data_IF_936320299300
#
_entry.id   IF_936320299300
#
_cell.length_a   1.000
_cell.length_b   1.000
_cell.length_c   1.000
_cell.angle_alpha   90.00
_cell.angle_beta   90.00
_cell.angle_gamma   90.00
#
_symmetry.space_group_name_H-M   'P 1'
#
loop_
_entity.id
_entity.type
_entity.pdbx_description
1 polymer ?
#
# COMPACT_ATOMS: atom_id res chain seq x y z
N UNK A 1 -30.40 18.81 -15.61
CA UNK A 1 -30.40 18.39 -16.61
C UNK A 1 -29.24 17.77 -17.34
N UNK A 2 -29.27 16.62 -17.45
CA UNK A 2 -27.57 15.40 -17.69
C UNK A 2 -27.99 15.33 -19.40
N UNK A 3 -26.77 16.42 -19.78
CA UNK A 3 -26.52 16.13 -20.78
C UNK A 3 -26.26 14.80 -21.65
N UNK A 4 -27.19 14.23 -22.48
CA UNK A 4 -27.10 12.88 -23.28
C UNK A 4 -26.38 13.22 -24.32
N UNK A 5 -25.68 11.99 -24.70
CA UNK A 5 -24.53 11.81 -25.42
C UNK A 5 -25.25 11.70 -26.81
N UNK A 6 -26.70 12.07 -27.13
CA UNK A 6 -27.44 11.67 -28.38
C UNK A 6 -26.95 10.34 -29.10
N UNK A 7 -27.12 9.72 -28.05
CA UNK A 7 -27.29 7.98 -27.85
C UNK A 7 -25.15 7.57 -28.49
N UNK A 8 -24.30 8.32 -28.07
CA UNK A 8 -22.68 8.04 -28.50
C UNK A 8 -22.59 7.29 -27.05
N UNK A 9 -21.95 5.87 -27.40
CA UNK A 9 -20.96 5.35 -26.66
C UNK A 9 -20.19 6.55 -25.47
N UNK A 10 -19.83 6.39 -24.50
CA UNK A 10 -19.11 7.19 -23.40
C UNK A 10 -17.61 6.88 -22.77
N UNK A 11 -16.19 7.59 -23.62
CA UNK A 11 -15.03 7.17 -22.81
C UNK A 11 -14.50 7.67 -21.79
N UNK A 12 -14.72 6.47 -21.01
CA UNK A 12 -14.40 6.96 -19.43
C UNK A 12 -12.72 6.66 -19.26
N UNK A 13 -12.01 7.52 -18.10
CA UNK A 13 -10.61 7.96 -18.28
C UNK A 13 -10.70 7.73 -16.55
N UNK A 14 -10.58 6.76 -15.98
CA UNK A 14 -10.28 6.24 -14.23
C UNK A 14 -8.82 6.72 -13.84
N UNK A 15 -8.89 7.61 -13.05
CA UNK A 15 -7.19 7.81 -12.29
C UNK A 15 -7.06 6.88 -10.92
N UNK A 16 -6.27 6.58 -10.68
CA UNK A 16 -5.74 5.62 -9.27
C UNK A 16 -6.75 4.99 -8.88
N UNK A 17 -7.29 4.79 -7.43
CA UNK A 17 -8.14 4.17 -7.48
C UNK A 17 -9.87 4.04 -7.73
N UNK A 18 -9.55 5.24 -8.56
CA UNK A 18 -11.09 5.60 -9.56
C UNK A 18 -11.22 4.43 -10.30
N UNK A 19 -10.41 3.55 -10.69
CA UNK A 19 -9.53 2.69 -11.95
C UNK A 19 -10.59 1.34 -11.00
N UNK A 20 -10.39 1.51 -10.12
CA UNK A 20 -11.19 -0.78 -8.62
C UNK A 20 -12.59 0.04 -8.85
N UNK A 21 -13.07 1.61 -8.69
CA UNK A 21 -14.45 1.39 -8.47
C UNK A 21 -15.07 1.00 -10.01
N UNK A 22 -14.38 1.94 -10.52
CA UNK A 22 -15.55 1.96 -12.08
C UNK A 22 -15.23 0.31 -12.54
N UNK A 23 -14.35 -0.36 -11.92
CA UNK A 23 -14.41 -1.98 -12.49
C UNK A 23 -15.26 -2.13 -11.63
N UNK A 24 -15.53 -2.10 -10.51
CA UNK A 24 -17.12 -2.45 -9.91
C UNK A 24 -18.13 -1.88 -10.30
N UNK A 25 -18.06 -0.77 -10.33
CA UNK A 25 -19.35 -0.33 -11.14
C UNK A 25 -19.88 -1.10 -12.54
N UNK A 26 -18.84 -1.62 -13.33
CA UNK A 26 -18.93 -2.23 -14.36
C UNK A 26 -19.77 -3.65 -14.17
N UNK A 27 -19.66 -4.52 -13.09
CA UNK A 27 -19.93 -5.56 -12.83
C UNK A 27 -21.27 -5.46 -12.53
N UNK A 28 -21.15 -4.56 -11.11
CA UNK A 28 -22.55 -3.86 -10.35
C UNK A 28 -23.61 -3.39 -11.49
N UNK A 29 -23.44 -2.86 -12.36
CA UNK A 29 -24.65 -2.29 -13.18
C UNK A 29 -25.03 -3.49 -14.17
N UNK A 30 -24.64 -4.62 -14.46
CA UNK A 30 -24.86 -5.36 -15.17
C UNK A 30 -25.65 -6.51 -14.31
N UNK A 31 -25.44 -6.77 -13.16
CA UNK A 31 -25.90 -8.10 -12.02
C UNK A 31 -27.25 -7.53 -11.84
N UNK A 32 -27.92 -8.67 -11.58
CA UNK A 32 -29.22 -8.51 -11.38
C UNK A 32 -29.79 -7.95 -10.44
N UNK A 33 -31.28 -7.22 -10.43
CA UNK A 33 -31.19 -6.86 -8.87
C UNK A 33 -31.48 -8.07 -7.82
N UNK A 34 -31.55 -8.08 -6.25
CA UNK A 34 -31.56 -6.91 -6.07
C UNK A 34 -29.94 -6.08 -5.98
N UNK A 35 -29.01 -7.07 -5.76
CA UNK A 35 -27.61 -6.98 -5.75
C UNK A 35 -26.76 -6.11 -6.53
N UNK A 36 -27.48 -6.21 -7.65
CA UNK A 36 -26.76 -5.23 -8.80
C UNK A 36 -27.89 -4.27 -9.38
N UNK A 37 -27.33 -3.06 -10.44
CA UNK A 37 -28.21 -2.31 -10.82
C UNK A 37 -29.48 -2.56 -11.68
N UNK A 38 -29.16 -3.77 -12.55
CA UNK A 38 -30.41 -4.26 -13.39
C UNK A 38 -29.97 -4.08 -15.05
N UNK A 39 -29.28 -3.56 -15.44
CA UNK A 39 -28.49 -2.99 -16.49
C UNK A 39 -28.83 -3.97 -18.00
N UNK A 40 -28.68 -5.16 -17.32
CA UNK A 40 -28.12 -6.45 -18.40
C UNK A 40 -26.62 -6.79 -18.36
N UNK A 41 -26.67 -7.81 -19.07
CA UNK A 41 -26.05 -8.49 -19.50
C UNK A 41 -24.37 -7.45 -20.32
N UNK A 42 -25.41 -6.84 -21.48
CA UNK A 42 -24.67 -6.15 -22.28
C UNK A 42 -25.01 -4.43 -22.31
N UNK A 43 -25.06 -4.38 -20.99
CA UNK A 43 -25.49 -2.73 -20.68
C UNK A 43 -24.02 -1.84 -20.74
N UNK A 44 -22.79 -2.50 -20.41
CA UNK A 44 -21.52 -2.16 -20.72
C UNK A 44 -21.51 -1.44 -21.88
N UNK A 45 -21.31 -2.95 -22.70
CA UNK A 45 -21.23 -2.81 -24.38
C UNK A 45 -21.89 -1.45 -25.14
N UNK A 46 -23.24 -1.75 -24.16
CA UNK A 46 -24.22 -0.36 -25.39
C UNK A 46 -23.74 1.11 -25.03
N UNK A 47 -23.05 1.20 -23.55
CA UNK A 47 -23.12 2.70 -23.10
C UNK A 47 -21.56 2.78 -22.64
N UNK A 48 -20.48 2.19 -23.20
CA UNK A 48 -18.91 2.44 -22.78
C UNK A 48 -18.30 2.01 -24.17
N UNK A 49 -17.28 3.31 -24.35
CA UNK A 49 -16.60 2.67 -25.84
C UNK A 49 -15.31 2.79 -26.07
N UNK A 50 -14.90 2.68 -24.36
CA UNK A 50 -13.30 2.87 -24.54
C UNK A 50 -13.20 3.31 -22.47
N UNK A 51 -12.30 2.20 -22.16
CA UNK A 51 -11.85 2.81 -20.52
C UNK A 51 -10.10 2.93 -20.80
N UNK A 52 -9.44 4.14 -20.24
CA UNK A 52 -8.06 4.82 -20.77
C UNK A 52 -8.06 4.62 -19.25
N UNK A 53 -7.60 3.70 -18.45
CA UNK A 53 -6.68 3.95 -16.65
C UNK A 53 -5.83 4.54 -17.14
N UNK A 54 -5.75 5.39 -15.94
CA UNK A 54 -4.49 6.07 -15.35
C UNK A 54 -3.72 5.91 -14.05
N UNK A 55 -2.48 4.67 -14.15
CA UNK A 55 -2.44 3.88 -12.79
C UNK A 55 -2.98 3.35 -12.02
N UNK A 56 -3.80 2.36 -12.59
CA UNK A 56 -4.84 1.70 -12.14
C UNK A 56 -4.39 0.82 -11.02
N UNK A 57 -4.69 0.35 -9.39
CA UNK A 57 -4.00 -0.21 -8.97
C UNK A 57 -4.45 -1.79 -8.63
N UNK A 58 -4.75 -2.09 -10.17
CA UNK A 58 -5.90 -3.37 -9.94
C UNK A 58 -5.66 -4.82 -9.27
N UNK A 59 -4.27 -4.68 -8.55
CA UNK A 59 -3.55 -5.73 -7.81
C UNK A 59 -3.08 -4.86 -6.51
N UNK A 60 -3.33 -3.71 -6.33
CA UNK A 60 -2.93 -3.01 -5.27
C UNK A 60 -2.19 -2.65 -5.27
N UNK A 61 -1.41 -1.62 -4.24
CA UNK A 61 -0.40 -1.03 -3.77
C UNK A 61 0.53 -1.09 -2.55
N UNK A 62 1.73 -1.27 -2.46
CA UNK A 62 2.81 -1.35 -1.30
C UNK A 62 2.52 -0.97 -0.42
N UNK A 63 1.62 0.71 -0.46
CA UNK A 63 2.21 2.07 0.16
C UNK A 63 0.51 2.08 1.04
N UNK A 64 -0.46 0.53 0.20
CA UNK A 64 -1.21 1.02 1.39
C UNK A 64 -1.13 0.14 2.77
N UNK A 65 -0.38 -0.59 2.77
CA UNK A 65 0.15 -1.46 3.84
C UNK A 65 0.43 -0.33 5.18
N UNK A 66 1.57 0.48 5.06
CA UNK A 66 2.01 1.31 6.14
C UNK A 66 1.01 2.30 6.45
N UNK A 67 -0.31 2.81 5.56
CA UNK A 67 -1.29 3.29 5.93
C UNK A 67 -2.16 2.72 7.27
N UNK A 68 -2.24 1.22 6.41
CA UNK A 68 -3.32 0.37 7.04
C UNK A 68 -2.62 0.16 8.59
N UNK A 69 -1.50 -0.07 8.66
CA UNK A 69 -0.85 -0.70 9.83
C UNK A 69 -0.47 0.20 11.15
N UNK A 70 0.22 1.09 10.73
CA UNK A 70 0.43 2.20 11.34
C UNK A 70 0.03 3.72 11.43
N UNK A 71 -0.94 3.90 9.73
CA UNK A 71 -1.00 5.35 9.78
C UNK A 71 0.22 6.30 9.61
N UNK A 72 1.58 5.59 9.13
CA UNK A 72 2.61 6.30 8.74
C UNK A 72 3.02 5.99 7.19
N UNK A 73 2.33 6.87 6.45
CA UNK A 73 2.80 6.90 5.15
C UNK A 73 3.50 7.99 4.89
N UNK A 74 3.90 8.26 4.08
CA UNK A 74 4.91 9.14 3.32
C UNK A 74 3.63 10.67 3.47
N UNK A 75 2.70 10.22 2.76
CA UNK A 75 1.62 11.03 2.47
C UNK A 75 1.18 11.73 3.81
N UNK A 76 1.04 10.73 5.09
CA UNK A 76 0.32 11.59 6.03
C UNK A 76 1.81 12.23 6.83
N UNK A 77 2.66 11.69 6.39
CA UNK A 77 3.88 12.92 6.97
C UNK A 77 3.76 14.12 6.38
N UNK A 78 3.78 14.06 4.89
CA UNK A 78 3.96 15.09 4.19
C UNK A 78 2.38 16.18 4.90
N UNK A 79 0.98 15.25 4.85
CA UNK A 79 -0.02 16.65 5.49
C UNK A 79 0.33 16.76 7.16
N UNK A 80 1.35 16.00 7.57
CA UNK A 80 1.78 16.89 8.83
C UNK A 80 2.84 17.92 8.51
N UNK A 81 3.64 17.67 7.65
CA UNK A 81 4.64 19.17 7.64
C UNK A 81 3.92 19.86 6.75
N UNK A 82 2.36 19.64 5.95
CA UNK A 82 2.19 21.16 5.21
C UNK A 82 1.00 21.71 6.36
N UNK A 83 0.37 21.17 7.61
CA UNK A 83 -0.18 22.12 8.45
C UNK A 83 0.08 21.50 10.04
N UNK A 84 0.99 22.64 10.32
CA UNK A 84 1.66 22.32 11.47
C UNK A 84 0.79 22.96 12.69
N UNK A 85 -0.03 24.48 12.00
CA UNK A 85 -1.09 24.73 13.12
C UNK A 85 -2.17 23.84 13.33
N UNK A 86 -2.53 22.62 12.89
CA UNK A 86 -3.11 21.97 13.58
C UNK A 86 -3.30 20.48 14.31
N UNK A 87 -1.67 20.48 14.52
CA UNK A 87 -1.06 19.06 14.88
C UNK A 87 0.30 19.51 15.73
N UNK A 88 0.50 20.83 16.27
CA UNK A 88 1.43 21.75 17.54
C UNK A 88 0.66 21.03 19.03
N UNK A 89 -0.50 21.41 19.12
CA UNK A 89 -0.89 20.64 20.10
C UNK A 89 -0.41 19.16 20.60
N UNK A 90 0.48 18.83 21.47
CA UNK A 90 0.98 17.54 21.64
C UNK A 90 0.14 16.67 22.68
N UNK A 91 -0.97 17.58 23.29
CA UNK A 91 -1.90 16.78 23.75
C UNK A 91 -2.60 15.69 23.10
N UNK A 92 -3.21 16.33 21.84
CA UNK A 92 -4.00 15.65 20.78
C UNK A 92 -3.37 14.73 19.32
N UNK A 93 -1.95 14.38 19.68
CA UNK A 93 -1.41 13.56 18.82
C UNK A 93 -1.39 12.53 18.96
N UNK A 94 -1.63 11.67 20.11
CA UNK A 94 -2.30 10.24 20.19
C UNK A 94 -3.62 10.17 19.75
N UNK A 95 -4.68 10.97 20.51
CA UNK A 95 -5.75 11.08 20.01
C UNK A 95 -6.26 11.04 18.45
N UNK A 96 -5.10 11.89 17.75
CA UNK A 96 -5.04 12.24 16.11
C UNK A 96 -5.03 10.79 15.24
N UNK A 97 -3.79 10.17 16.14
CA UNK A 97 -3.54 9.15 15.41
C UNK A 97 -4.32 8.16 15.20
N UNK A 98 -5.02 7.75 16.76
CA UNK A 98 -5.95 6.37 16.48
C UNK A 98 -7.13 7.10 15.89
N UNK A 99 -7.40 8.36 15.78
CA UNK A 99 -9.05 8.73 14.40
C UNK A 99 -8.27 8.51 13.07
N UNK A 100 -7.25 8.62 12.90
CA UNK A 100 -6.31 8.36 11.48
C UNK A 100 -6.27 7.37 11.22
N UNK A 101 -5.93 6.24 12.03
CA UNK A 101 -6.05 4.41 12.00
C UNK A 101 -7.21 3.85 11.95
N UNK A 102 -8.59 4.54 12.92
CA UNK A 102 -9.79 3.92 12.88
C UNK A 102 -10.13 4.61 11.09
N UNK A 103 -10.22 6.03 11.28
CA UNK A 103 -10.48 5.92 9.82
C UNK A 103 -9.88 5.25 8.34
N UNK A 104 -8.82 5.25 8.43
CA UNK A 104 -7.89 4.24 7.57
C UNK A 104 -8.22 2.93 7.47
N UNK A 105 -8.70 2.04 8.17
CA UNK A 105 -9.14 0.57 8.64
C UNK A 105 -10.69 1.07 7.88
N UNK A 106 -11.85 2.24 8.58
CA UNK A 106 -12.67 2.14 7.61
C UNK A 106 -12.52 2.67 6.20
N UNK A 107 -11.48 3.05 5.64
CA UNK A 107 -11.58 3.19 4.67
C UNK A 107 -11.50 1.78 3.53
N UNK A 108 -12.54 1.84 2.77
CA UNK A 108 -12.82 0.87 1.79
C UNK A 108 -11.72 0.91 0.78
N UNK A 109 -11.48 1.95 0.27
CA UNK A 109 -10.39 2.20 -0.74
C UNK A 109 -9.27 1.85 -0.23
N UNK A 110 -8.63 2.08 1.37
CA UNK A 110 -6.97 1.76 1.65
C UNK A 110 -7.28 0.50 1.48
N UNK A 111 -8.60 -0.62 2.30
CA UNK A 111 -8.24 -1.71 2.18
C UNK A 111 -8.41 -2.28 0.77
N UNK A 112 -9.11 -2.14 0.01
CA UNK A 112 -9.40 -2.47 -1.76
C UNK A 112 -7.80 -2.36 -2.19
N UNK A 113 -6.57 -1.57 -2.13
CA UNK A 113 -5.35 -1.77 -2.57
C UNK A 113 -4.88 -2.39 -1.71
N UNK A 114 -4.91 -3.46 -0.99
CA UNK A 114 -3.88 -4.49 -0.34
C UNK A 114 -3.82 -5.12 -1.39
N UNK A 115 -2.62 -5.29 -1.36
CA UNK A 115 -1.68 -6.21 -2.29
C UNK A 115 -2.30 -7.37 -2.87
N UNK A 116 -2.48 -8.03 -3.68
CA UNK A 116 -3.11 -9.18 -4.38
C UNK A 116 -1.87 -9.89 -5.43
N UNK A 117 -2.10 -11.20 -5.40
CA UNK A 117 -1.13 -11.86 -6.19
C UNK A 117 0.48 -12.32 -5.86
N UNK A 118 0.54 -11.73 -3.66
CA UNK A 118 1.47 -12.36 -3.30
C UNK A 118 2.67 -12.24 -3.73
N UNK A 119 4.26 -12.95 -2.97
CA UNK A 119 5.57 -13.10 -3.83
C UNK A 119 5.80 -12.72 -4.85
N UNK A 120 4.76 -13.83 -6.28
CA UNK A 120 4.75 -13.62 -7.11
C UNK A 120 4.97 -12.26 -7.99
N UNK A 121 3.43 -11.75 -7.97
CA UNK A 121 3.07 -10.60 -7.89
C UNK A 121 4.58 -9.22 -7.66
N UNK A 122 4.90 -9.34 -6.36
CA UNK A 122 5.24 -8.20 -5.59
C UNK A 122 6.89 -8.35 -5.59
N UNK A 123 7.17 -9.73 -5.36
CA UNK A 123 8.28 -9.40 -5.05
C UNK A 123 8.67 -10.16 -3.66
N UNK A 124 9.61 -11.09 -3.37
CA UNK A 124 10.19 -11.57 -2.37
C UNK A 124 11.23 -11.24 -1.79
N UNK A 125 11.83 -11.70 -0.68
CA UNK A 125 13.26 -11.09 0.06
C UNK A 125 13.88 -10.40 -0.84
N UNK A 126 14.40 -11.16 -1.90
CA UNK A 126 15.42 -11.02 -2.64
C UNK A 126 15.29 -10.31 -3.93
N UNK A 127 13.75 -10.33 -4.38
CA UNK A 127 14.07 -9.90 -5.54
C UNK A 127 13.09 -8.48 -5.49
N UNK A 128 12.41 -8.06 -6.69
CA UNK A 128 11.12 -7.21 -6.92
C UNK A 128 10.91 -6.75 -8.36
N UNK A 129 9.87 -6.65 -8.53
CA UNK A 129 9.26 -6.28 -10.43
C UNK A 129 10.35 -5.44 -10.88
N UNK A 130 9.83 -4.04 -10.07
CA UNK A 130 10.66 -3.08 -10.76
C UNK A 130 12.82 -3.39 -10.53
N UNK A 131 13.23 -4.34 -10.12
CA UNK A 131 14.68 -4.51 -10.06
C UNK A 131 15.19 -4.67 -11.23
N UNK A 132 16.21 -4.41 -11.92
CA UNK A 132 16.30 -3.96 -13.25
C UNK A 132 16.27 -2.88 -14.13
N UNK A 133 14.89 -1.92 -13.53
CA UNK A 133 14.52 -1.21 -14.17
C UNK A 133 14.76 0.41 -13.67
N UNK A 134 15.99 0.90 -14.12
CA UNK A 134 16.51 2.04 -14.10
C UNK A 134 15.32 3.52 -14.78
N UNK A 135 14.31 3.72 -13.84
CA UNK A 135 13.83 4.62 -13.91
C UNK A 135 15.04 6.06 -13.91
N UNK A 136 15.69 6.39 -15.15
CA UNK A 136 16.36 7.50 -15.91
C UNK A 136 15.37 8.58 -15.42
N UNK A 137 15.74 9.05 -13.85
CA UNK A 137 15.62 10.72 -13.93
C UNK A 137 15.68 11.25 -15.15
N UNK A 138 14.72 12.59 -15.65
CA UNK A 138 14.61 12.90 -16.68
C UNK A 138 16.34 13.56 -17.27
N UNK A 139 17.22 12.93 -18.58
CA UNK A 139 17.95 13.37 -18.84
C UNK A 139 17.72 15.44 -18.73
N UNK A 140 18.80 15.74 -17.58
CA UNK A 140 18.68 16.84 -17.48
C UNK A 140 19.91 17.41 -18.68
N UNK A 141 19.28 17.80 -19.71
CA UNK A 141 20.19 17.60 -20.80
C UNK A 141 21.32 19.02 -20.87
N UNK A 142 22.37 18.17 -19.79
CA UNK A 142 23.90 18.91 -19.98
C UNK A 142 24.94 18.09 -20.75
N UNK A 143 24.79 19.34 -21.96
CA UNK A 143 25.99 18.47 -22.78
C UNK A 143 27.41 18.04 -22.10
N UNK A 144 28.01 17.67 -22.03
CA UNK A 144 29.63 17.22 -21.82
C UNK A 144 29.48 15.64 -22.01
N UNK A 145 30.32 15.84 -23.23
CA UNK A 145 30.67 14.63 -23.93
C UNK A 145 31.85 13.87 -22.93
N UNK A 146 31.24 12.58 -22.46
CA UNK A 146 32.31 11.76 -21.86
C UNK A 146 31.47 10.42 -22.30
N UNK A 147 32.36 10.02 -22.89
CA UNK A 147 31.77 8.09 -23.73
C UNK A 147 32.32 7.28 -21.76
N UNK A 148 31.42 7.19 -21.43
CA UNK A 148 31.59 6.03 -20.49
C UNK A 148 30.55 4.60 -20.88
N UNK A 149 31.68 4.05 -20.81
CA UNK A 149 31.68 2.58 -20.91
C UNK A 149 30.50 1.92 -20.05
N UNK A 150 29.46 1.71 -21.00
CA UNK A 150 27.83 1.26 -20.40
C UNK A 150 28.16 -0.18 -19.46
N UNK A 151 28.85 -0.90 -19.37
CA UNK A 151 29.19 -2.12 -18.85
C UNK A 151 30.12 -1.94 -17.08
N UNK A 152 30.63 -1.00 -17.37
CA UNK A 152 31.69 -0.29 -16.13
C UNK A 152 30.01 0.17 -14.58
N UNK A 153 29.43 1.06 -15.66
CA UNK A 153 28.34 1.44 -14.61
C UNK A 153 27.44 0.61 -14.32
N UNK A 154 26.77 -0.42 -14.99
CA UNK A 154 26.14 -1.57 -14.24
C UNK A 154 26.66 -2.23 -13.18
N UNK A 155 28.03 -2.22 -12.89
CA UNK A 155 28.91 -2.78 -11.86
C UNK A 155 29.32 -1.86 -10.73
N UNK A 156 29.11 -0.57 -10.67
CA UNK A 156 29.06 0.46 -9.84
C UNK A 156 27.63 0.77 -9.00
N UNK A 157 26.25 0.59 -9.85
CA UNK A 157 25.37 0.95 -9.29
C UNK A 157 24.52 -0.66 -8.83
N UNK A 158 24.97 -1.76 -9.02
CA UNK A 158 24.36 -2.81 -8.36
C UNK A 158 25.07 -2.83 -6.82
N UNK A 159 26.61 -1.77 -6.53
CA UNK A 159 26.70 -1.89 -5.37
C UNK A 159 26.39 -1.02 -4.28
N UNK A 160 25.34 0.27 -4.72
CA UNK A 160 24.29 1.08 -3.50
C UNK A 160 23.60 -0.12 -2.98
N UNK A 161 23.36 -0.95 -1.62
CA UNK A 161 22.49 -2.13 -1.23
C UNK A 161 21.31 -0.81 -1.55
N UNK A 162 20.55 -1.03 -2.68
CA UNK A 162 19.43 -0.70 -2.67
C UNK A 162 18.16 -1.50 -1.69
N UNK A 163 17.21 -1.12 -0.85
CA UNK A 163 16.26 -1.74 -0.25
C UNK A 163 15.64 -2.48 -1.16
N UNK A 164 15.34 -3.74 -1.13
CA UNK A 164 14.64 -4.68 -1.68
C UNK A 164 13.38 -4.17 -1.73
N UNK A 165 12.50 -3.69 -2.66
CA UNK A 165 10.91 -3.25 -2.38
C UNK A 165 10.28 -4.16 -2.68
N UNK A 166 10.70 -5.53 -2.66
CA UNK A 166 10.42 -7.05 -2.29
C UNK A 166 9.27 -7.03 -1.16
N UNK A 167 10.12 -6.51 -0.31
CA UNK A 167 10.00 -6.26 1.21
C UNK A 167 8.89 -5.14 1.45
N UNK A 168 7.66 -5.05 1.69
CA UNK A 168 6.60 -4.45 1.71
C UNK A 168 6.68 -3.64 2.93
N UNK A 169 6.77 -4.13 3.91
CA UNK A 169 7.53 -3.78 5.53
C UNK A 169 8.82 -4.12 6.02
N UNK A 170 9.95 -3.25 6.43
CA UNK A 170 10.94 -3.93 7.29
C UNK A 170 11.05 -3.12 8.55
N UNK A 171 11.34 -3.80 9.38
CA UNK A 171 10.96 -3.49 11.10
C UNK A 171 12.95 -3.08 11.04
N UNK A 172 13.60 -1.54 11.26
CA UNK A 172 14.92 -1.24 11.42
C UNK A 172 15.52 -1.06 9.87
N UNK A 173 16.43 -0.05 9.96
CA UNK A 173 16.75 -0.18 8.64
C UNK A 173 18.36 -0.74 8.29
N UNK A 174 18.25 -1.20 8.82
CA UNK A 174 19.82 -2.23 9.24
C UNK A 174 19.00 -3.58 8.46
N UNK A 175 17.92 -4.15 9.24
CA UNK A 175 17.21 -5.06 8.36
C UNK A 175 16.77 -4.76 6.75
N UNK A 176 15.91 -3.49 6.51
CA UNK A 176 16.02 -3.37 5.12
C UNK A 176 16.79 -3.23 3.98
N UNK A 177 18.55 -2.85 4.28
CA UNK A 177 19.47 -3.26 3.67
C UNK A 177 20.29 -4.20 3.72
N UNK A 178 19.83 -5.07 4.63
CA UNK A 178 20.79 -6.38 4.83
C UNK A 178 20.28 -7.20 3.95
N UNK A 179 21.26 -8.20 3.02
CA UNK A 179 20.67 -9.19 2.40
C UNK A 179 19.76 -10.43 2.85
N UNK A 180 19.20 -11.17 2.57
CA UNK A 180 18.21 -12.17 3.32
C UNK A 180 18.83 -12.93 4.19
N UNK A 181 20.24 -13.87 3.71
CA UNK A 181 20.78 -14.68 4.91
C UNK A 181 21.08 -13.57 5.91
N UNK A 182 21.81 -12.42 5.93
CA UNK A 182 21.55 -12.10 7.21
C UNK A 182 20.37 -11.93 8.37
N UNK A 183 19.05 -12.00 7.75
CA UNK A 183 17.62 -11.13 8.34
C UNK A 183 17.51 -12.54 8.98
N UNK A 184 17.78 -13.23 10.30
CA UNK A 184 16.91 -14.34 11.17
C UNK A 184 15.35 -13.59 11.49
N UNK A 185 14.90 -14.46 10.82
CA UNK A 185 13.30 -14.09 11.11
C UNK A 185 12.56 -15.49 11.62
N UNK A 186 11.76 -14.80 13.02
CA UNK A 186 11.32 -15.79 14.15
C UNK A 186 9.29 -15.83 13.73
N UNK A 187 9.19 -16.97 13.05
CA UNK A 187 7.72 -17.18 13.08
C UNK A 187 6.88 -16.72 13.81
N UNK A 188 6.15 -15.46 13.61
CA UNK A 188 5.09 -15.03 14.87
C UNK A 188 3.62 -15.64 14.91
N UNK A 189 3.44 -16.38 14.10
CA UNK A 189 2.00 -17.51 14.24
C UNK A 189 1.72 -18.44 15.20
N UNK A 190 3.04 -18.79 15.48
CA UNK A 190 2.75 -19.25 17.31
C UNK A 190 3.09 -18.68 18.39
N UNK A 191 3.22 -17.23 18.23
CA UNK A 191 3.31 -16.19 19.45
C UNK A 191 2.12 -16.22 20.23
N UNK A 192 2.38 -16.15 21.56
CA UNK A 192 1.08 -16.38 22.55
C UNK A 192 0.68 -14.72 22.15
N UNK A 193 -0.33 -13.99 22.29
CA UNK A 193 -0.53 -13.07 22.10
C UNK A 193 -0.68 -12.55 24.09
N UNK A 194 0.71 -12.16 24.84
CA UNK A 194 0.65 -11.89 25.74
C UNK A 194 -0.01 -11.02 26.81
N UNK A 195 0.75 -10.43 27.89
CA UNK A 195 -0.19 -9.28 28.65
C UNK A 195 -0.72 -8.20 27.92
N UNK A 196 -1.46 -7.99 28.23
CA UNK A 196 -2.34 -6.68 27.90
C UNK A 196 -1.83 -5.41 28.77
N UNK A 197 -1.55 -4.82 28.21
CA UNK A 197 -1.60 -3.22 29.40
C UNK A 197 -3.36 -3.22 30.00
N UNK A 198 -3.77 -3.36 30.90
CA UNK A 198 -4.86 -3.70 31.13
C UNK A 198 -4.11 -2.24 32.11
N UNK A 199 -5.06 -0.64 31.57
CA UNK A 199 -5.02 0.24 32.24
C UNK A 199 -6.35 0.49 32.06
N UNK A 200 -6.65 0.60 33.56
CA UNK A 200 -8.24 0.68 34.39
C UNK A 200 -8.76 2.44 34.28
N UNK A 201 -8.19 3.23 33.35
CA UNK A 201 -8.73 4.32 33.04
C UNK A 201 -9.68 4.63 31.82
N UNK A 202 -10.67 4.68 32.11
CA UNK A 202 -11.82 4.87 31.01
C UNK A 202 -11.46 6.08 29.98
N UNK A 203 -10.33 6.44 29.80
CA UNK A 203 -9.80 7.06 28.77
C UNK A 203 -8.96 6.46 27.60
N UNK A 204 -8.23 5.35 27.74
CA UNK A 204 -7.09 4.44 27.35
C UNK A 204 -7.60 3.86 26.29
N UNK A 205 -6.69 4.28 25.16
CA UNK A 205 -6.53 4.34 23.87
C UNK A 205 -6.62 2.65 23.39
N UNK A 206 -7.94 2.07 23.09
CA UNK A 206 -8.10 0.82 22.06
C UNK A 206 -7.63 0.74 20.67
N UNK A 207 -6.27 0.50 20.45
CA UNK A 207 -5.93 0.26 19.39
C UNK A 207 -5.72 -1.07 18.87
N UNK A 208 -5.62 -1.80 17.56
CA UNK A 208 -5.40 -3.36 17.26
C UNK A 208 -4.11 -4.01 18.12
N UNK A 209 -3.06 -3.28 18.04
CA UNK A 209 -1.88 -3.46 19.13
C UNK A 209 -1.91 -4.00 20.16
N UNK A 210 -3.13 -3.38 20.84
CA UNK A 210 -3.71 -3.56 22.36
C UNK A 210 -3.74 -4.97 22.46
N UNK A 211 -4.70 -6.00 21.31
CA UNK A 211 -5.23 -6.93 21.61
C UNK A 211 -4.08 -7.82 21.11
N UNK A 212 -3.12 -7.46 20.77
CA UNK A 212 -2.18 -8.38 20.20
C UNK A 212 -0.98 -8.59 21.65
N UNK A 213 -0.85 -7.61 22.43
CA UNK A 213 -0.69 -7.82 23.96
C UNK A 213 1.08 -7.54 23.30
N UNK A 214 1.93 -7.59 24.80
CA UNK A 214 3.32 -7.20 24.62
C UNK A 214 3.91 -7.85 24.01
N UNK A 215 3.86 -9.17 23.89
CA UNK A 215 4.83 -10.52 23.14
C UNK A 215 4.18 -11.01 21.61
N UNK A 216 3.05 -10.64 21.41
CA UNK A 216 2.62 -10.53 20.34
C UNK A 216 3.23 -9.17 19.45
N UNK A 217 2.88 -7.92 20.20
CA UNK A 217 3.95 -7.02 18.93
C UNK A 217 5.39 -7.65 19.02
N UNK A 218 5.98 -8.05 19.87
CA UNK A 218 7.61 -8.16 19.83
C UNK A 218 7.56 -9.41 18.91
N UNK A 219 6.90 -10.58 18.76
CA UNK A 219 7.01 -11.57 17.92
C UNK A 219 7.00 -10.97 16.15
N UNK A 220 5.55 -10.24 16.24
CA UNK A 220 5.37 -9.15 14.64
C UNK A 220 6.96 -8.37 14.60
N UNK A 221 7.71 -7.47 15.45
CA UNK A 221 8.67 -7.23 15.30
C UNK A 221 9.90 -8.18 14.72
N UNK A 222 10.00 -8.98 15.43
CA UNK A 222 10.86 -10.17 15.64
C UNK A 222 11.08 -10.79 14.14
N UNK A 223 9.98 -10.72 13.60
CA UNK A 223 10.20 -11.60 12.10
C UNK A 223 10.39 -10.48 10.97
N UNK A 224 11.20 -9.13 11.42
CA UNK A 224 11.67 -8.30 10.89
C UNK A 224 11.08 -7.79 9.76
N UNK A 225 10.48 -8.73 8.49
CA UNK A 225 10.20 -8.27 7.08
C UNK A 225 9.37 -9.35 6.72
N UNK A 226 8.43 -8.09 6.16
CA UNK A 226 6.99 -8.76 5.82
C UNK A 226 7.24 -8.39 4.05
N UNK A 227 6.42 -9.69 3.10
CA UNK A 227 6.57 -9.69 1.87
C UNK A 227 4.91 -9.44 1.33
N UNK A 228 4.97 -9.08 0.17
CA UNK A 228 2.69 -9.40 0.03
C UNK A 228 2.61 -10.83 0.68
N UNK A 229 3.09 -12.19 0.36
CA UNK A 229 2.14 -13.10 0.94
C UNK A 229 2.34 -13.01 2.76
N UNK A 230 3.86 -12.82 3.70
CA UNK A 230 3.57 -12.51 4.85
C UNK A 230 2.48 -11.27 5.48
N UNK A 231 2.61 -10.45 4.58
CA UNK A 231 1.60 -9.68 5.45
C UNK A 231 0.39 -9.58 5.33
N UNK A 232 -0.63 -10.80 4.58
CA UNK A 232 -1.69 -11.50 4.49
C UNK A 232 -1.86 -12.44 6.13
N UNK A 233 -1.11 -12.66 6.28
CA UNK A 233 -0.93 -13.30 7.50
C UNK A 233 -0.64 -12.69 8.48
N UNK A 234 0.19 -11.42 8.82
CA UNK A 234 0.02 -10.47 9.87
C UNK A 234 -1.51 -9.74 10.29
N UNK A 235 -1.57 -9.44 9.18
CA UNK A 235 -3.68 -8.92 9.23
C UNK A 235 -4.29 -9.65 9.88
N UNK A 236 -4.01 -11.38 9.89
CA UNK A 236 -4.79 -11.97 10.62
C UNK A 236 -4.09 -12.66 12.05
N UNK A 237 -3.32 -12.47 12.24
CA UNK A 237 -2.89 -12.56 13.15
C UNK A 237 -3.46 -12.29 14.72
#
# INVERSE_FOLDING_TARGET
>A
MVATSGGQKVVIIPHSAGALFFLHFMKWVEAPPPIGGGGGPYWCSKHIKAVVNIAAPFLGVPKAIPLFLSAESKDISLVRAIAPGFLENDIFQPQMLQHVMRLSHSWDSTVSMIPRGGDTIWGSLDWSPEEGYSCDQKREMKNSTRVTNPARAKSAISLTRSANFGRIVSFGKDVAEAPSNDIDRIDFKGAVKGHRAENRTCRDLWAEYHGMGFEGTKAVADYKTYTAESIVELLHF
#
